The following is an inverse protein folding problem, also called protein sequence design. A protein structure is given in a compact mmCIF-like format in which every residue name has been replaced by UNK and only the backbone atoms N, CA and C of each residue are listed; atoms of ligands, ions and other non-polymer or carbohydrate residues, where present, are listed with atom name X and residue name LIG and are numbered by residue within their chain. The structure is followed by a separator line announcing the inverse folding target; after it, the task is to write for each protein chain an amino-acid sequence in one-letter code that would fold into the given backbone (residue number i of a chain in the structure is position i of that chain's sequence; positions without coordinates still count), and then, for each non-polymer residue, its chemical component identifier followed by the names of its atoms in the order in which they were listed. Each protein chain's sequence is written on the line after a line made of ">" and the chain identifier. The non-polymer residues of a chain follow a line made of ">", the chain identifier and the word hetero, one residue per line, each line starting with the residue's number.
data_IF_783475741149
#
_entry.id   IF_783475741149
#
_cell.length_a   1.000
_cell.length_b   1.000
_cell.length_c   1.000
_cell.angle_alpha   90.00
_cell.angle_beta   90.00
_cell.angle_gamma   90.00
#
_symmetry.space_group_name_H-M   'P 1'
#
loop_
_entity.id
_entity.type
_entity.pdbx_description
1 polymer ?
#
# COMPACT_ATOMS: atom_id res chain seq x y z
N UNK A 1 -24.84 8.25 -4.14
CA UNK A 1 -24.37 7.38 -4.92
C UNK A 1 -23.88 6.05 -4.99
N UNK A 2 -24.57 5.76 -6.33
CA UNK A 2 -24.68 4.28 -6.29
C UNK A 2 -23.53 3.70 -6.72
N UNK A 3 -22.85 2.90 -5.42
CA UNK A 3 -21.73 1.89 -6.14
C UNK A 3 -22.05 1.01 -7.26
N UNK A 4 -21.64 0.93 -8.04
CA UNK A 4 -21.61 0.14 -9.11
C UNK A 4 -21.67 -1.49 -8.85
N UNK A 5 -22.45 -2.48 -9.23
CA UNK A 5 -22.92 -3.66 -8.93
C UNK A 5 -21.81 -4.05 -9.80
N UNK A 6 -20.39 -4.86 -9.29
CA UNK A 6 -19.08 -5.53 -9.88
C UNK A 6 -19.86 -6.76 -10.51
N UNK A 7 -19.24 -7.28 -11.81
CA UNK A 7 -19.62 -8.47 -11.86
C UNK A 7 -18.32 -9.15 -11.34
N UNK A 8 -18.61 -10.15 -10.80
CA UNK A 8 -17.50 -10.85 -10.06
C UNK A 8 -16.23 -11.61 -11.30
N UNK A 9 -15.37 -11.14 -11.05
CA UNK A 9 -14.08 -11.48 -11.64
C UNK A 9 -13.69 -12.85 -11.76
N UNK A 10 -12.96 -13.28 -12.55
CA UNK A 10 -12.58 -14.55 -12.96
C UNK A 10 -12.53 -15.16 -11.75
N UNK A 11 -13.19 -16.29 -11.57
CA UNK A 11 -12.98 -17.55 -9.99
C UNK A 11 -11.79 -17.83 -10.61
N UNK A 12 -10.81 -18.47 -9.69
CA UNK A 12 -9.81 -19.35 -8.93
C UNK A 12 -10.08 -20.17 -8.47
N UNK A 13 -10.71 -20.00 -7.13
CA UNK A 13 -10.92 -21.90 -6.44
C UNK A 13 -11.90 -21.20 -5.58
N UNK A 14 -12.42 -22.37 -4.71
CA UNK A 14 -13.44 -21.81 -3.32
C UNK A 14 -12.24 -21.97 -2.58
N UNK A 15 -12.52 -21.93 -1.50
CA UNK A 15 -11.67 -21.29 0.12
C UNK A 15 -12.75 -21.52 1.25
N UNK A 16 -12.34 -22.69 2.06
CA UNK A 16 -12.62 -23.07 3.16
C UNK A 16 -12.39 -22.08 4.56
N UNK A 17 -13.18 -22.30 5.74
CA UNK A 17 -13.04 -22.20 6.63
C UNK A 17 -11.37 -21.70 7.13
N UNK A 18 -10.88 -22.85 6.82
CA UNK A 18 -9.07 -22.97 7.08
C UNK A 18 -8.55 -21.80 6.49
N UNK A 19 -9.27 -22.00 5.11
CA UNK A 19 -8.15 -21.03 4.00
C UNK A 19 -8.56 -19.39 4.21
N UNK A 20 -9.70 -18.95 4.39
CA UNK A 20 -9.96 -17.81 4.37
C UNK A 20 -11.25 -17.33 6.10
N UNK A 21 -10.69 -16.09 6.51
CA UNK A 21 -11.60 -16.05 6.97
C UNK A 21 -13.64 -15.96 6.98
N UNK A 22 -13.91 -15.81 5.85
CA UNK A 22 -15.37 -16.09 5.35
C UNK A 22 -15.08 -17.24 4.52
N UNK A 23 -15.26 -18.07 4.32
CA UNK A 23 -15.50 -19.14 3.56
C UNK A 23 -15.92 -18.83 2.08
N UNK A 24 -15.88 -19.14 0.74
CA UNK A 24 -16.08 -18.80 -0.37
C UNK A 24 -15.23 -18.59 -1.82
N UNK A 25 -15.73 -18.00 -2.84
CA UNK A 25 -14.57 -18.36 -4.20
C UNK A 25 -13.92 -17.10 -4.07
N UNK A 26 -12.90 -17.10 -4.42
CA UNK A 26 -11.51 -16.62 -4.67
C UNK A 26 -11.20 -16.32 -6.37
N UNK A 27 -11.58 -15.11 -6.69
CA UNK A 27 -11.38 -14.44 -7.64
C UNK A 27 -10.43 -13.73 -7.60
N UNK A 28 -9.51 -13.56 -8.86
CA UNK A 28 -8.43 -13.15 -9.86
C UNK A 28 -9.05 -11.72 -9.82
N UNK A 29 -7.61 -11.13 -9.32
CA UNK A 29 -8.46 -9.19 -9.31
C UNK A 29 -6.55 -8.87 -8.46
N UNK A 30 -7.00 -7.37 -8.40
CA UNK A 30 -5.84 -6.83 -7.76
C UNK A 30 -6.55 -5.54 -6.66
N UNK A 31 -6.56 -5.54 -5.55
CA UNK A 31 -6.36 -7.21 -4.68
C UNK A 31 -7.00 -8.22 -4.91
N UNK A 32 -6.69 -9.79 -4.81
CA UNK A 32 -7.74 -10.60 -5.17
C UNK A 32 -8.79 -10.49 -3.66
N UNK A 33 -9.66 -10.68 -4.04
CA UNK A 33 -11.03 -10.68 -3.46
C UNK A 33 -11.43 -12.41 -3.32
N UNK A 34 -11.96 -12.77 -1.94
CA UNK A 34 -13.09 -13.29 -1.21
C UNK A 34 -14.45 -13.13 -1.36
N UNK A 35 -15.40 -13.69 -2.89
CA UNK A 35 -16.54 -13.58 -3.11
C UNK A 35 -17.17 -14.61 -1.71
N UNK A 36 -18.00 -14.16 -0.80
CA UNK A 36 -18.81 -15.24 0.21
C UNK A 36 -20.25 -14.31 -0.10
N UNK A 37 -20.90 -15.60 0.51
CA UNK A 37 -22.45 -15.26 1.08
C UNK A 37 -22.69 -14.11 2.17
N UNK A 38 -23.57 -13.11 1.25
CA UNK A 38 -23.59 -11.62 2.17
C UNK A 38 -24.65 -12.37 3.86
N UNK A 39 -25.56 -13.49 3.60
CA UNK A 39 -25.77 -13.78 4.63
C UNK A 39 -25.37 -14.53 6.03
N UNK A 40 -24.32 -14.92 5.54
CA UNK A 40 -22.88 -15.87 6.07
C UNK A 40 -22.09 -14.26 7.12
N UNK A 41 -22.17 -13.35 6.92
CA UNK A 41 -21.38 -12.39 7.33
C UNK A 41 -21.89 -11.57 8.51
N UNK A 42 -21.78 -11.50 9.46
CA UNK A 42 -21.70 -10.69 11.12
C UNK A 42 -22.32 -8.94 10.21
N UNK A 43 -23.72 -9.27 10.66
CA UNK A 43 -23.78 -7.32 10.48
C UNK A 43 -23.45 -5.92 11.13
N UNK A 44 -22.62 -6.58 12.36
CA UNK A 44 -21.62 -5.73 12.65
C UNK A 44 -20.63 -5.19 11.78
N UNK A 45 -19.90 -5.55 11.00
CA UNK A 45 -19.37 -5.77 9.78
C UNK A 45 -19.09 -4.80 9.12
N UNK A 46 -20.52 -4.32 8.65
CA UNK A 46 -20.83 -3.10 7.74
C UNK A 46 -20.64 -1.75 8.32
N UNK A 47 -20.84 -1.73 10.15
CA UNK A 47 -20.60 -0.99 10.92
C UNK A 47 -18.96 -0.15 11.05
N UNK A 48 -18.13 -1.29 11.16
CA UNK A 48 -16.51 -0.72 11.37
C UNK A 48 -15.80 -0.12 10.02
N UNK A 49 -15.16 0.65 10.31
CA UNK A 49 -14.15 1.57 9.19
C UNK A 49 -14.11 1.34 8.37
N UNK A 50 -13.42 1.98 7.24
CA UNK A 50 -13.10 1.30 6.08
C UNK A 50 -11.31 2.07 5.98
N UNK A 51 -10.58 0.86 6.74
CA UNK A 51 -9.05 1.15 6.55
C UNK A 51 -8.74 0.97 8.14
N UNK A 52 -9.60 0.44 9.06
CA UNK A 52 -9.66 0.20 10.42
C UNK A 52 -8.38 -1.59 10.22
N UNK A 53 -8.81 -2.10 11.56
CA UNK A 53 -7.81 -3.24 11.60
C UNK A 53 -9.27 -4.56 11.68
N UNK A 54 -10.52 -3.94 11.75
CA UNK A 54 -11.26 -4.97 11.37
C UNK A 54 -11.29 -5.51 9.62
N UNK A 55 -11.58 -6.72 9.34
CA UNK A 55 -11.94 -6.97 8.05
C UNK A 55 -12.94 -6.30 7.97
N UNK A 56 -13.49 -5.88 6.74
CA UNK A 56 -14.86 -5.06 6.26
C UNK A 56 -15.00 -5.41 4.90
N UNK A 57 -16.40 -5.69 4.43
CA UNK A 57 -16.38 -5.27 2.74
C UNK A 57 -15.97 -4.58 2.33
N UNK A 58 -15.70 -5.16 0.79
CA UNK A 58 -14.98 -4.15 -0.38
C UNK A 58 -15.87 -4.08 -1.61
N UNK A 59 -16.64 -4.98 -1.78
CA UNK A 59 -17.40 -4.64 -2.65
C UNK A 59 -18.92 -5.89 -2.36
N UNK A 60 -20.11 -5.20 -3.02
CA UNK A 60 -21.34 -6.24 -2.65
C UNK A 60 -21.91 -5.96 -4.52
N UNK A 61 -22.44 -7.59 -4.52
CA UNK A 61 -22.78 -8.09 -5.81
C UNK A 61 -24.26 -8.34 -5.97
N UNK A 62 -25.08 -8.66 -6.65
CA UNK A 62 -26.54 -9.32 -6.80
C UNK A 62 -26.04 -10.53 -7.41
N UNK A 63 -26.18 -11.99 -7.02
CA UNK A 63 -26.60 -13.08 -7.34
C UNK A 63 -28.27 -13.41 -8.24
N UNK A 64 -28.38 -14.39 -8.87
CA UNK A 64 -29.42 -15.26 -9.16
C UNK A 64 -29.64 -15.60 -7.30
N UNK A 65 -28.77 -16.03 -6.51
CA UNK A 65 -29.02 -16.75 -4.96
C UNK A 65 -29.42 -15.56 -4.06
N UNK A 66 -28.77 -14.42 -4.19
CA UNK A 66 -28.68 -13.63 -2.95
C UNK A 66 -27.93 -12.49 -3.23
N UNK A 67 -27.33 -11.95 -2.40
CA UNK A 67 -26.47 -10.97 -2.22
C UNK A 67 -24.61 -12.02 -1.90
N UNK A 68 -23.79 -11.62 -2.43
CA UNK A 68 -22.81 -11.39 -2.24
C UNK A 68 -21.94 -10.66 -2.18
N UNK A 69 -20.61 -10.84 -0.77
CA UNK A 69 -19.95 -9.48 -0.79
C UNK A 69 -18.54 -10.03 0.03
N UNK A 70 -17.49 -9.06 -1.66
CA UNK A 70 -16.32 -9.19 -1.42
C UNK A 70 -15.45 -8.56 -0.51
N UNK A 71 -14.00 -9.43 0.41
CA UNK A 71 -13.26 -9.32 0.73
C UNK A 71 -11.92 -9.40 0.26
N UNK A 72 -10.88 -8.45 0.76
CA UNK A 72 -9.95 -8.92 0.72
C UNK A 72 -9.40 -10.10 1.15
N UNK A 73 -8.44 -10.96 -0.03
CA UNK A 73 -7.92 -12.37 0.39
C UNK A 73 -7.15 -12.14 1.75
N UNK A 74 -7.54 -12.70 2.89
CA UNK A 74 -6.23 -13.07 3.48
C UNK A 74 -5.21 -14.52 3.48
N UNK A 75 -3.87 -14.33 3.49
CA UNK A 75 -2.75 -15.44 2.64
C UNK A 75 -2.85 -16.25 4.37
N UNK A 76 -2.82 -15.78 5.37
CA UNK A 76 -2.97 -16.75 6.39
C UNK A 76 -3.38 -16.22 7.78
N UNK A 77 -3.44 -17.46 9.06
CA UNK A 77 -3.32 -16.55 10.09
C UNK A 77 -2.37 -16.22 10.51
N UNK A 78 -2.63 -14.71 11.16
CA UNK A 78 -1.87 -13.95 12.06
C UNK A 78 -0.85 -14.83 13.06
N UNK A 79 -0.66 -15.81 13.62
CA UNK A 79 0.04 -17.37 14.53
C UNK A 79 1.26 -17.51 13.97
N UNK A 80 0.66 -18.22 12.30
CA UNK A 80 1.78 -18.10 11.37
C UNK A 80 2.93 -17.82 11.15
N UNK A 81 2.19 -16.08 11.19
CA UNK A 81 3.54 -14.81 9.87
C UNK A 81 4.03 -14.17 11.03
N UNK A 82 3.24 -14.19 12.45
CA UNK A 82 4.60 -13.76 13.06
C UNK A 82 5.46 -14.09 13.39
N UNK A 83 6.59 -13.61 12.65
CA UNK A 83 8.05 -14.20 13.14
C UNK A 83 8.37 -14.20 14.97
N UNK A 84 10.03 -14.46 14.56
CA UNK A 84 10.73 -14.05 15.83
C UNK A 84 11.14 -12.75 16.32
N UNK A 85 11.31 -11.76 15.45
CA UNK A 85 12.13 -10.75 15.05
C UNK A 85 10.97 -9.66 16.11
N UNK A 86 11.34 -9.03 17.03
CA UNK A 86 10.93 -7.43 17.98
C UNK A 86 10.20 -6.76 17.04
N UNK A 87 10.72 -6.69 15.42
CA UNK A 87 9.85 -5.51 14.37
C UNK A 87 8.65 -6.56 14.03
N UNK A 88 8.39 -7.40 14.06
CA UNK A 88 7.26 -8.41 13.59
C UNK A 88 6.34 -7.98 14.90
N UNK A 89 6.56 -8.12 16.14
CA UNK A 89 6.05 -8.87 17.12
C UNK A 89 5.37 -7.12 16.86
N UNK A 90 6.46 -6.26 17.50
CA UNK A 90 5.31 -5.08 17.25
C UNK A 90 4.59 -4.51 16.46
N UNK A 91 4.43 -5.11 15.27
CA UNK A 91 3.96 -4.87 14.33
C UNK A 91 2.33 -5.64 14.54
N UNK A 92 2.57 -6.68 14.94
CA UNK A 92 1.16 -7.56 15.43
C UNK A 92 0.60 -6.78 16.36
N UNK A 93 1.48 -6.34 17.55
CA UNK A 93 0.63 -6.57 19.09
C UNK A 93 0.30 -4.89 18.40
N UNK A 94 0.94 -3.68 18.00
CA UNK A 94 -0.26 -2.40 17.32
C UNK A 94 -1.07 -3.01 16.93
N UNK A 95 -1.11 -3.80 15.78
CA UNK A 95 -2.54 -4.28 15.42
C UNK A 95 -3.64 -4.62 16.13
N UNK A 96 -3.03 -5.69 16.85
CA UNK A 96 -3.89 -6.29 17.60
C UNK A 96 -4.97 -5.17 18.42
N UNK A 97 -3.63 -4.13 19.09
CA UNK A 97 -4.69 -3.56 20.45
C UNK A 97 -5.42 -2.10 19.41
N UNK A 98 -4.92 -1.58 18.17
CA UNK A 98 -5.75 -0.73 17.13
C UNK A 98 -7.23 -1.62 16.77
N UNK A 99 -7.28 -2.85 16.45
CA UNK A 99 -8.31 -3.59 16.59
C UNK A 99 -9.00 -4.34 17.44
N UNK A 100 -8.44 -4.63 18.76
CA UNK A 100 -9.36 -4.44 20.24
C UNK A 100 -9.68 -3.11 20.21
N UNK A 101 -9.57 -1.95 19.86
CA UNK A 101 -10.24 -0.67 20.18
C UNK A 101 -11.35 -0.84 19.49
N UNK A 102 -11.81 -1.00 17.79
CA UNK A 102 -12.55 -0.78 17.20
C UNK A 102 -13.80 -2.22 17.58
N UNK A 103 -12.57 -3.61 17.82
CA UNK A 103 -13.61 -4.18 17.98
C UNK A 103 -14.93 -4.32 19.49
N UNK A 104 -13.70 -3.25 20.32
CA UNK A 104 -14.80 -3.27 21.71
C UNK A 104 -15.64 -1.68 21.71
N UNK A 105 -15.34 -1.38 20.24
CA UNK A 105 -16.12 -0.15 20.00
C UNK A 105 -18.01 -0.30 19.82
N UNK A 106 -17.70 -1.73 18.94
CA UNK A 106 -18.52 -2.62 18.35
C UNK A 106 -19.47 -3.27 19.21
N UNK A 107 -19.11 -3.59 20.28
CA UNK A 107 -19.32 -4.91 20.96
C UNK A 107 -18.88 -6.35 20.83
N UNK A 108 -18.18 -6.53 19.77
CA UNK A 108 -17.46 -7.91 19.07
C UNK A 108 -16.64 -8.45 20.07
N UNK A 109 -17.08 -9.20 20.53
CA UNK A 109 -16.22 -10.80 21.28
C UNK A 109 -15.91 -11.75 20.48
N UNK A 110 -15.97 -12.00 19.81
CA UNK A 110 -15.80 -13.34 18.77
C UNK A 110 -15.21 -13.10 17.42
N UNK A 111 -13.86 -13.89 17.06
CA UNK A 111 -13.06 -13.27 15.63
C UNK A 111 -12.16 -14.08 16.02
N UNK A 112 -11.22 -14.09 14.36
CA UNK A 112 -10.20 -15.16 14.27
C UNK A 112 -9.10 -13.82 13.66
N UNK A 113 -7.66 -13.74 13.82
CA UNK A 113 -6.81 -12.97 13.26
C UNK A 113 -6.31 -13.47 12.09
N UNK A 114 -6.08 -12.60 11.13
CA UNK A 114 -5.67 -12.89 9.47
C UNK A 114 -4.54 -11.85 9.65
N UNK A 115 -4.01 -12.24 8.23
CA UNK A 115 -2.92 -11.64 7.41
C UNK A 115 -3.34 -11.21 6.17
N UNK A 116 -4.14 -9.84 5.75
CA UNK A 116 -4.42 -9.55 4.14
C UNK A 116 -3.38 -9.38 3.24
N UNK A 117 -3.64 -9.68 2.16
CA UNK A 117 -2.48 -9.33 1.07
C UNK A 117 -1.58 -8.57 1.32
N UNK A 118 -1.44 -7.61 2.04
CA UNK A 118 -0.40 -6.25 1.97
C UNK A 118 0.99 -6.94 2.94
N UNK A 119 0.04 -7.85 3.67
CA UNK A 119 0.99 -8.48 5.21
C UNK A 119 0.55 -7.67 6.30
N UNK A 120 -0.57 -7.12 6.43
CA UNK A 120 -1.04 -6.40 7.33
C UNK A 120 -2.20 -6.88 7.90
N UNK A 121 -2.03 -7.45 10.02
CA UNK A 121 -2.55 -7.97 10.48
C UNK A 121 -4.24 -7.39 10.87
N UNK A 122 -5.06 -8.59 10.09
CA UNK A 122 -6.82 -7.80 10.83
C UNK A 122 -7.40 -9.19 11.46
N UNK A 123 -8.41 -8.85 12.12
CA UNK A 123 -9.75 -8.99 12.89
C UNK A 123 -10.45 -9.29 12.23
N UNK A 124 -10.93 -10.64 11.67
CA UNK A 124 -12.29 -10.85 10.84
C UNK A 124 -13.13 -11.42 12.32
N UNK A 125 -14.32 -10.70 11.63
CA UNK A 125 -15.68 -10.77 13.06
C UNK A 125 -16.27 -11.63 12.64
N UNK A 126 -16.32 -13.07 13.69
CA UNK A 126 -17.48 -13.77 13.93
C UNK A 126 -17.10 -15.62 14.15
N UNK A 127 -17.39 -16.56 13.72
CA UNK A 127 -16.53 -17.92 14.09
C UNK A 127 -17.38 -18.03 15.77
N UNK A 128 -16.19 -18.69 16.57
CA UNK A 128 -17.28 -19.05 17.90
C UNK A 128 -15.60 -18.81 18.94
N UNK A 129 -15.14 -18.38 18.27
CA UNK A 129 -13.48 -17.98 19.40
C UNK A 129 -13.38 -16.83 19.72
N UNK A 130 -13.32 -16.23 21.08
CA UNK A 130 -12.92 -15.47 21.76
C UNK A 130 -11.72 -14.66 21.04
N UNK A 131 -11.81 -13.84 20.29
CA UNK A 131 -10.63 -13.06 19.53
C UNK A 131 -9.34 -12.69 20.85
N UNK A 132 -9.87 -12.32 21.75
CA UNK A 132 -8.62 -11.88 22.88
C UNK A 132 -7.90 -12.97 22.87
N UNK A 133 -8.26 -14.42 23.41
CA UNK A 133 -7.44 -14.93 23.66
C UNK A 133 -6.49 -15.83 22.74
N UNK A 134 -7.01 -15.69 21.75
CA UNK A 134 -5.79 -15.60 20.44
C UNK A 134 -5.03 -14.87 20.33
N UNK A 135 -5.53 -13.76 20.41
CA UNK A 135 -4.13 -12.24 20.98
C UNK A 135 -3.37 -12.75 21.59
N UNK A 136 -3.58 -12.92 22.74
CA UNK A 136 -2.68 -13.08 23.56
C UNK A 136 -1.82 -14.55 23.54
N UNK A 137 -2.48 -15.55 23.06
CA UNK A 137 -1.66 -16.72 22.86
C UNK A 137 -0.87 -16.11 21.67
N UNK A 138 -0.92 -15.45 20.71
CA UNK A 138 -0.19 -14.61 19.63
C UNK A 138 1.14 -14.08 20.38
N UNK A 139 1.00 -13.48 21.04
CA UNK A 139 2.00 -12.36 21.96
C UNK A 139 2.54 -12.97 23.28
N UNK A 140 2.13 -13.86 23.50
CA UNK A 140 2.66 -15.00 24.77
C UNK A 140 3.62 -15.76 23.67
N UNK A 141 3.20 -16.52 23.06
CA UNK A 141 4.26 -17.14 22.19
C UNK A 141 5.53 -16.45 21.48
N UNK A 142 5.65 -15.54 21.26
CA UNK A 142 6.88 -14.49 20.97
C UNK A 142 7.26 -13.57 22.21
N UNK A 143 6.50 -13.66 23.25
CA UNK A 143 7.48 -13.11 24.79
C UNK A 143 8.76 -13.53 24.94
N UNK A 144 9.12 -14.50 25.16
CA UNK A 144 10.34 -15.53 25.33
C UNK A 144 11.03 -14.49 24.25
N UNK A 145 11.14 -14.68 23.21
CA UNK A 145 12.43 -14.40 21.97
C UNK A 145 12.32 -12.39 22.25
N UNK A 146 11.67 -11.61 22.60
CA UNK A 146 12.05 -10.12 23.23
C UNK A 146 12.47 -10.13 24.51
N UNK A 147 13.16 -8.59 24.25
CA UNK A 147 14.51 -8.37 25.04
C UNK A 147 13.25 -7.33 26.36
N UNK A 148 13.84 -6.99 27.55
CA UNK A 148 13.33 -6.66 28.59
C UNK A 148 12.03 -5.42 28.32
N UNK A 149 12.70 -4.60 27.30
CA UNK A 149 11.72 -3.62 26.71
C UNK A 149 10.48 -3.91 26.32
N UNK A 150 10.44 -4.25 25.09
CA UNK A 150 9.09 -4.92 24.81
C UNK A 150 8.50 -6.14 25.44
N UNK A 151 8.53 -7.14 26.26
CA UNK A 151 8.06 -7.90 27.04
C UNK A 151 7.35 -7.33 27.87
N UNK A 152 7.77 -6.04 28.47
CA UNK A 152 7.27 -4.70 29.51
C UNK A 152 6.23 -4.54 28.65
N UNK A 153 6.24 -3.81 27.78
CA UNK A 153 5.42 -3.25 26.86
C UNK A 153 4.20 -4.54 26.45
N UNK A 154 4.15 -5.45 26.18
CA UNK A 154 3.67 -6.65 25.53
C UNK A 154 2.68 -7.18 27.01
N UNK A 155 3.33 -6.71 28.32
CA UNK A 155 2.67 -7.09 29.43
C UNK A 155 1.39 -6.20 29.59
N UNK A 156 1.39 -4.76 29.10
CA UNK A 156 0.78 -3.50 29.54
C UNK A 156 -0.11 -3.91 28.56
N UNK A 157 -0.26 -4.70 27.12
CA UNK A 157 -1.11 -4.89 26.44
C UNK A 157 -1.78 -5.84 26.68
N UNK A 158 -1.48 -6.90 26.96
CA UNK A 158 -2.17 -8.20 27.66
C UNK A 158 -3.10 -7.77 28.37
N UNK A 159 -2.82 -6.89 29.60
CA UNK A 159 -3.80 -6.29 31.27
C UNK A 159 -4.30 -5.23 30.29
N UNK A 160 -4.25 -4.51 29.36
CA UNK A 160 -5.35 -4.23 28.46
C UNK A 160 -6.54 -4.60 27.71
N UNK A 161 -5.95 -5.89 27.06
CA UNK A 161 -6.65 -7.29 26.59
C UNK A 161 -7.52 -7.81 27.57
N UNK A 162 -7.14 -7.82 28.57
CA UNK A 162 -7.78 -8.60 29.99
C UNK A 162 -9.23 -8.06 30.45
N UNK A 163 -8.85 -6.86 30.93
CA UNK A 163 -9.67 -5.73 31.56
C UNK A 163 -10.93 -5.51 30.67
N UNK A 164 -10.99 -5.56 29.49
CA UNK A 164 -12.17 -5.10 28.48
C UNK A 164 -12.06 -3.77 28.04
N UNK A 165 -11.42 -3.49 28.71
CA UNK A 165 -11.50 -1.26 28.70
C UNK A 165 -10.34 -0.52 27.79
N UNK A 166 -11.04 -0.35 26.58
CA UNK A 166 -10.75 0.40 25.94
C UNK A 166 -10.68 1.61 26.15
N UNK A 167 -10.71 2.25 27.11
CA UNK A 167 -10.77 3.69 27.82
C UNK A 167 -9.90 4.58 26.36
N UNK A 168 -10.71 5.91 26.02
CA UNK A 168 -9.86 7.00 25.37
C UNK A 168 -8.47 7.14 26.31
N UNK A 169 -7.35 6.77 25.35
CA UNK A 169 -6.16 6.78 25.61
C UNK A 169 -5.31 5.61 26.17
N UNK A 170 -5.87 4.29 26.12
CA UNK A 170 -5.24 3.50 26.34
C UNK A 170 -4.52 2.49 25.04
N UNK A 171 -5.44 2.74 24.02
CA UNK A 171 -4.51 2.70 22.61
C UNK A 171 -3.36 3.46 22.78
N UNK A 172 -3.38 4.56 22.89
CA UNK A 172 -2.08 5.52 22.21
C UNK A 172 -1.03 5.04 23.32
N UNK A 173 -1.35 5.23 24.95
CA UNK A 173 -0.25 4.25 25.81
C UNK A 173 0.45 3.18 25.60
N UNK A 174 -0.30 2.47 24.94
CA UNK A 174 0.07 0.35 24.27
C UNK A 174 0.69 1.28 22.99
N UNK A 175 0.70 1.81 22.42
CA UNK A 175 1.21 2.05 21.61
C UNK A 175 2.67 3.03 21.30
N UNK A 176 2.65 3.97 22.20
CA UNK A 176 3.78 4.42 22.74
C UNK A 176 4.45 3.59 23.05
N UNK A 177 4.10 2.56 24.10
CA UNK A 177 5.50 1.58 25.17
C UNK A 177 5.76 0.51 24.06
N UNK A 178 5.22 0.39 23.24
CA UNK A 178 5.80 -0.92 22.26
C UNK A 178 6.61 -0.09 21.08
N UNK A 179 6.07 1.02 20.79
CA UNK A 179 7.00 1.85 19.27
C UNK A 179 8.32 2.57 20.75
N UNK A 180 8.40 2.57 21.65
CA UNK A 180 9.65 2.81 22.79
C UNK A 180 10.41 2.08 22.64
N UNK A 181 9.64 0.40 22.53
CA UNK A 181 10.59 -0.75 22.83
C UNK A 181 11.23 -1.55 21.47
N UNK A 182 10.60 -1.10 20.45
CA UNK A 182 10.96 -1.39 19.48
C UNK A 182 10.58 -1.30 17.96
N UNK A 183 11.19 -0.66 16.72
CA UNK A 183 10.87 -0.37 15.93
C UNK A 183 9.88 -1.29 14.65
N UNK A 184 8.94 -0.97 14.55
CA UNK A 184 8.00 -2.13 14.13
C UNK A 184 8.70 -2.70 12.42
N UNK A 185 8.46 -3.59 12.47
CA UNK A 185 9.02 -4.55 11.56
C UNK A 185 8.25 -5.62 10.88
N UNK A 186 8.53 -5.67 9.22
CA UNK A 186 7.59 -6.69 7.95
C UNK A 186 7.17 -8.48 9.45
N UNK A 187 6.17 -8.61 8.81
CA UNK A 187 5.62 -10.17 8.71
C UNK A 187 6.56 -11.28 8.42
N UNK A 188 6.52 -12.28 9.18
CA UNK A 188 7.56 -13.09 8.27
C UNK A 188 6.96 -13.82 7.39
N UNK A 189 7.90 -14.18 6.43
CA UNK A 189 7.42 -15.72 5.73
C UNK A 189 7.07 -16.77 6.51
N UNK A 190 6.06 -17.16 7.08
CA UNK A 190 5.48 -18.30 7.94
C UNK A 190 6.37 -19.62 7.66
N UNK A 191 6.81 -20.17 8.18
CA UNK A 191 7.35 -21.77 7.92
C UNK A 191 6.38 -22.71 7.65
N UNK A 192 5.83 -22.51 6.46
CA UNK A 192 5.04 -23.91 6.01
C UNK A 192 5.48 -25.16 5.65
N UNK A 193 5.29 -25.41 7.35
CA UNK A 193 5.83 -27.23 7.74
C UNK A 193 5.00 -27.99 7.91
N UNK A 194 4.22 -28.56 6.99
CA UNK A 194 4.33 -30.15 7.22
C UNK A 194 2.76 -30.47 7.35
N UNK A 195 1.84 -30.93 6.25
CA UNK A 195 1.03 -31.92 6.09
C UNK A 195 1.12 -32.74 4.56
N UNK A 196 2.30 -33.71 4.61
CA UNK A 196 2.27 -34.45 3.23
C UNK A 196 1.68 -35.96 3.59
N UNK A 197 1.08 -36.57 3.49
CA UNK A 197 1.42 -38.11 4.59
C UNK A 197 1.97 -38.80 3.08
N UNK A 198 2.87 -39.62 3.41
CA UNK A 198 3.89 -40.23 2.91
C UNK A 198 3.65 -41.73 2.02
N UNK A 199 4.34 -41.55 0.71
CA UNK A 199 4.68 -43.60 0.72
C UNK A 199 6.25 -43.18 0.37
N UNK A 200 7.02 -43.98 1.02
CA UNK A 200 8.38 -43.83 0.01
C UNK A 200 8.45 -45.31 -0.85
N UNK A 201 8.87 -45.79 -1.82
CA UNK A 201 9.39 -46.77 -2.40
C UNK A 201 10.10 -46.10 -3.92
N UNK A 202 10.87 -46.29 -4.44
CA UNK A 202 12.21 -47.10 -4.05
C UNK A 202 12.99 -47.31 -5.28
N UNK A 203 14.24 -46.83 -5.44
CA UNK A 203 15.79 -46.97 -6.68
C UNK A 203 15.48 -46.62 -7.87
N UNK A 204 16.38 -45.67 -8.80
CA UNK A 204 16.81 -45.58 -9.78
C UNK A 204 17.28 -46.03 -10.84
N UNK A 205 17.49 -46.31 -12.21
CA UNK A 205 17.30 -44.97 -13.18
C UNK A 205 17.67 -46.04 -14.26
N UNK A 206 16.97 -45.32 -15.54
CA UNK A 206 17.61 -45.28 -16.98
C UNK A 206 16.97 -44.61 -17.92
N UNK A 207 17.43 -43.57 -18.83
CA UNK A 207 17.14 -42.47 -19.49
C UNK A 207 16.62 -42.49 -21.36
N UNK A 208 16.53 -42.21 -22.24
CA UNK A 208 15.60 -41.11 -22.32
C UNK A 208 14.48 -40.95 -23.69
N UNK A 209 13.56 -40.05 -23.66
CA UNK A 209 12.87 -39.79 -25.04
C UNK A 209 12.19 -38.83 -24.56
N UNK A 210 12.74 -37.89 -25.67
CA UNK A 210 12.40 -36.21 -25.73
C UNK A 210 10.84 -36.25 -25.89
N UNK A 211 10.11 -35.31 -25.22
CA UNK A 211 8.84 -34.29 -25.69
C UNK A 211 8.73 -33.30 -24.84
N UNK A 212 8.44 -32.15 -25.96
CA UNK A 212 8.61 -30.68 -24.89
C UNK A 212 7.83 -30.41 -24.13
N UNK A 213 8.23 -29.79 -23.35
CA UNK A 213 7.49 -29.32 -22.01
C UNK A 213 7.81 -27.42 -22.13
N UNK A 214 6.51 -26.69 -22.24
CA UNK A 214 6.46 -25.45 -22.34
C UNK A 214 6.98 -24.62 -21.00
N UNK A 215 7.71 -23.51 -21.47
CA UNK A 215 8.15 -23.26 -19.80
C UNK A 215 7.01 -22.70 -18.79
N UNK A 216 7.77 -22.62 -18.19
CA UNK A 216 6.65 -22.84 -16.40
C UNK A 216 7.00 -21.25 -16.26
N UNK A 217 4.91 -21.28 -16.00
CA UNK A 217 4.73 -19.86 -15.30
C UNK A 217 4.68 -19.68 -13.93
N UNK A 218 5.87 -20.13 -13.29
CA UNK A 218 5.77 -20.43 -12.13
C UNK A 218 6.72 -18.74 -11.18
N UNK A 219 7.51 -18.16 -12.10
CA UNK A 219 8.21 -16.89 -11.76
C UNK A 219 7.68 -15.71 -12.06
N UNK A 220 6.63 -15.50 -12.47
CA UNK A 220 5.87 -13.94 -12.53
C UNK A 220 5.64 -14.15 -10.82
N UNK A 221 4.88 -14.81 -10.97
CA UNK A 221 3.96 -14.84 -9.18
C UNK A 221 5.26 -14.34 -7.97
N UNK A 222 6.49 -14.59 -8.56
CA UNK A 222 7.74 -13.84 -6.89
C UNK A 222 8.00 -12.68 -7.60
N UNK A 223 7.77 -12.51 -8.93
CA UNK A 223 8.00 -10.93 -9.30
C UNK A 223 7.14 -9.59 -9.27
N UNK A 224 6.15 -10.20 -8.56
CA UNK A 224 4.69 -9.60 -8.16
C UNK A 224 4.37 -8.97 -7.06
N UNK A 225 4.93 -10.03 -5.98
CA UNK A 225 4.52 -10.50 -4.41
C UNK A 225 6.01 -9.25 -4.13
N UNK A 226 7.05 -8.56 -5.14
CA UNK A 226 7.94 -7.69 -4.72
C UNK A 226 7.72 -6.32 -4.68
N UNK A 227 7.27 -5.83 -5.72
CA UNK A 227 6.71 -4.47 -6.54
C UNK A 227 5.71 -3.96 -5.51
N UNK A 228 4.69 -4.34 -4.65
CA UNK A 228 3.97 -4.51 -3.69
C UNK A 228 4.56 -4.00 -2.61
N UNK A 229 5.70 -3.95 -2.29
CA UNK A 229 6.30 -3.51 -1.21
C UNK A 229 7.59 -2.01 -1.27
N UNK A 230 7.12 -1.79 -2.81
CA UNK A 230 8.08 -0.66 -2.55
C UNK A 230 6.91 0.93 -3.01
N UNK A 231 6.03 0.80 -3.02
CA UNK A 231 4.68 1.40 -3.19
C UNK A 231 4.26 1.66 -1.82
N UNK A 232 4.89 2.22 -0.74
CA UNK A 232 4.49 2.86 0.65
C UNK A 232 3.62 3.58 0.21
N UNK A 233 2.44 3.62 0.45
CA UNK A 233 1.28 4.53 0.39
C UNK A 233 1.12 5.76 2.02
N UNK A 234 2.47 5.47 2.02
CA UNK A 234 2.62 6.52 3.81
C UNK A 234 3.28 8.55 3.27
N UNK A 235 3.36 8.49 1.91
CA UNK A 235 3.66 9.97 1.90
C UNK A 235 2.17 11.06 1.13
N UNK A 236 0.57 10.54 0.64
CA UNK A 236 -0.09 10.93 -0.11
C UNK A 236 -0.97 11.71 0.97
N UNK A 237 -1.20 10.80 2.02
CA UNK A 237 -2.47 11.64 2.98
C UNK A 237 -1.92 12.86 3.66
N UNK A 238 -0.65 13.26 3.70
CA UNK A 238 -0.54 14.44 4.96
C UNK A 238 0.10 15.73 3.54
N UNK A 239 -0.37 16.04 2.80
CA UNK A 239 -0.53 17.36 2.34
C UNK A 239 -1.53 17.94 1.64
N UNK A 240 -2.62 16.96 1.62
CA UNK A 240 -4.53 17.13 1.28
C UNK A 240 -5.04 17.56 2.77
N UNK A 241 -4.41 18.76 3.43
CA UNK A 241 -4.99 19.29 4.71
C UNK A 241 -4.91 20.62 4.43
N UNK A 242 -4.73 21.17 4.28
CA UNK A 242 -4.45 23.00 4.10
C UNK A 242 -5.19 23.10 2.63
N UNK A 243 -6.25 23.04 2.00
CA UNK A 243 -6.76 23.80 1.02
C UNK A 243 -7.91 24.08 1.14
N UNK A 244 -8.76 22.99 1.43
CA UNK A 244 -10.46 23.06 1.98
C UNK A 244 -11.26 23.59 2.91
N UNK A 245 -10.46 24.45 3.61
CA UNK A 245 -10.15 24.83 4.78
C UNK A 245 -11.32 26.62 4.78
N UNK A 246 -11.47 27.54 3.59
CA UNK A 246 -12.20 28.57 3.40
C UNK A 246 -13.40 29.03 3.25
N UNK A 247 -14.03 27.70 2.61
CA UNK A 247 -15.42 28.65 1.81
C UNK A 247 -16.24 27.35 2.32
N UNK A 248 -17.39 27.75 3.62
CA UNK A 248 -18.64 28.00 3.49
C UNK A 248 -19.22 27.90 5.15
N UNK A 249 -19.00 29.43 5.74
CA UNK A 249 -19.46 29.38 6.58
C UNK A 249 -20.84 30.67 6.07
N UNK A 250 -21.71 30.28 5.96
CA UNK A 250 -23.33 31.19 5.64
C UNK A 250 -24.18 30.19 6.69
N UNK A 251 -24.62 31.20 7.71
CA UNK A 251 -26.08 30.36 8.70
C UNK A 251 -27.46 30.17 7.97
N UNK A 252 -28.29 29.38 8.11
CA UNK A 252 -29.52 29.75 7.88
C UNK A 252 -30.18 30.63 8.51
N UNK A 253 -30.88 31.97 8.24
CA UNK A 253 -31.72 32.46 8.79
C UNK A 253 -33.39 31.76 9.44
N UNK A 254 -34.05 31.77 10.34
CA UNK A 254 -35.03 31.11 10.49
C UNK A 254 -35.49 32.09 11.53
N UNK A 255 -36.90 33.06 11.44
CA UNK A 255 -37.49 33.63 12.05
C UNK A 255 -38.61 33.16 12.13
N UNK A 256 -39.19 33.38 13.26
CA UNK A 256 -40.47 33.27 13.90
C UNK A 256 -40.69 31.85 14.83
N UNK A 257 -40.89 32.69 16.40
CA UNK A 257 -41.77 33.24 17.22
C UNK A 257 -43.10 32.36 17.50
N UNK A 258 -43.06 32.01 18.81
CA UNK A 258 -43.80 31.86 20.03
C UNK A 258 -43.38 32.21 21.21
N UNK A 259 -44.17 33.11 21.96
CA UNK A 259 -44.37 33.43 23.32
C UNK A 259 -44.85 31.96 24.15
N UNK A 260 -44.16 32.15 26.09
CA UNK A 260 -44.00 32.38 26.77
C UNK A 260 -43.27 31.50 28.11
N UNK A 261 -43.62 32.19 29.31
CA UNK A 261 -42.17 32.57 29.90
C UNK A 261 -42.35 31.70 31.44
N UNK A 262 -40.72 32.13 31.56
CA UNK A 262 -40.10 32.49 33.16
C UNK A 262 -40.13 31.51 34.09
N UNK A 263 -38.74 31.36 34.58
CA UNK A 263 -38.21 31.18 36.10
C UNK A 263 -36.60 31.43 35.77
N UNK A 264 -36.01 32.39 36.44
CA UNK A 264 -34.38 32.39 36.24
C UNK A 264 -33.52 31.68 36.88
N UNK A 265 -32.52 31.35 36.48
CA UNK A 265 -31.16 30.92 37.03
C UNK A 265 -29.75 31.71 36.38
N UNK A 266 -28.91 31.79 37.24
CA UNK A 266 -27.89 32.84 37.04
C UNK A 266 -26.64 32.59 36.07
N UNK A 267 -26.66 33.84 35.88
CA UNK A 267 -25.04 34.01 34.99
C UNK A 267 -24.08 33.60 35.86
N UNK A 268 -23.07 32.75 35.18
CA UNK A 268 -21.61 32.76 35.53
C UNK A 268 -21.26 32.63 33.66
N UNK A 269 -20.54 34.33 33.18
CA UNK A 269 -19.81 33.72 31.87
C UNK A 269 -18.13 34.21 32.04
N UNK A 270 -17.62 33.16 31.58
CA UNK A 270 -16.40 33.31 31.04
C UNK A 270 -15.54 33.34 31.69
N UNK A 271 -13.76 33.14 31.24
CA UNK A 271 -13.89 32.38 30.49
C UNK A 271 -12.29 31.35 30.88
N UNK A 272 -12.25 30.47 29.95
CA UNK A 272 -11.52 30.54 28.56
C UNK A 272 -10.19 31.43 28.55
N UNK A 273 -9.36 31.23 29.41
CA UNK A 273 -7.65 31.51 29.77
C UNK A 273 -6.79 30.12 30.00
N UNK A 274 -6.98 29.16 28.98
CA UNK A 274 -6.04 28.19 29.07
C UNK A 274 -5.42 27.86 27.82
N UNK A 275 -5.80 28.67 26.94
CA UNK A 275 -5.81 27.56 25.54
C UNK A 275 -4.56 29.12 24.56
N UNK A 276 -4.98 30.14 25.03
CA UNK A 276 -3.87 31.23 24.10
C UNK A 276 -2.45 30.89 24.63
N UNK A 277 -1.78 30.36 24.94
CA UNK A 277 -0.34 30.68 26.12
C UNK A 277 0.35 29.64 25.09
N UNK A 278 0.02 28.53 24.46
CA UNK A 278 0.86 27.41 23.91
C UNK A 278 1.03 27.78 22.18
N UNK A 279 0.47 28.27 22.15
CA UNK A 279 0.25 28.99 20.28
C UNK A 279 1.01 30.38 20.49
N UNK A 280 1.52 30.93 21.49
CA UNK A 280 2.47 32.13 21.42
C UNK A 280 3.84 31.47 21.80
N UNK A 281 3.91 30.52 22.50
CA UNK A 281 5.25 30.04 22.82
C UNK A 281 6.18 28.83 21.13
N UNK A 282 4.78 28.61 20.80
CA UNK A 282 5.60 27.59 19.54
C UNK A 282 6.16 28.78 18.39
N UNK A 283 5.04 29.85 18.28
CA UNK A 283 5.46 31.13 17.32
C UNK A 283 6.79 31.72 18.06
N UNK A 284 7.05 31.51 18.77
CA UNK A 284 8.32 32.37 19.77
C UNK A 284 9.61 31.74 20.08
N UNK A 285 9.35 29.93 19.59
CA UNK A 285 10.47 29.27 19.22
C UNK A 285 11.04 29.30 18.04
N UNK A 286 10.05 29.67 16.98
CA UNK A 286 10.60 29.40 15.79
C UNK A 286 11.07 30.96 14.98
N UNK A 287 10.67 31.75 15.84
CA UNK A 287 11.81 32.97 15.32
C UNK A 287 12.84 32.84 15.83
N UNK A 288 13.77 32.98 16.45
CA UNK A 288 14.47 32.29 17.37
C UNK A 288 15.38 31.40 17.26
N UNK A 289 15.46 31.02 15.76
CA UNK A 289 16.58 29.84 14.96
C UNK A 289 17.71 30.93 14.24
N UNK A 290 18.98 30.67 14.88
CA UNK A 290 19.87 31.71 14.30
C UNK A 290 20.46 30.45 13.05
N UNK A 291 20.29 31.63 11.88
CA UNK A 291 20.87 31.27 10.79
C UNK A 291 22.20 32.01 10.80
N UNK A 292 23.51 30.44 10.81
CA UNK A 292 24.37 30.72 9.94
C UNK A 292 24.62 31.69 8.95
N UNK A 293 24.92 32.71 8.80
CA UNK A 293 25.56 33.69 7.68
C UNK A 293 26.86 33.33 7.00
N UNK A 294 26.94 33.18 5.83
CA UNK A 294 28.33 32.73 5.53
C UNK A 294 27.90 33.52 4.47
N UNK A 295 28.74 35.20 3.97
CA UNK A 295 29.06 35.79 3.17
C UNK A 295 30.17 35.29 2.49
N UNK A 296 29.68 34.91 0.93
CA UNK A 296 30.96 35.20 0.20
C UNK A 296 30.12 36.21 -1.14
N UNK A 297 31.05 37.46 -1.04
CA UNK A 297 30.66 38.53 -1.97
C UNK A 297 31.47 39.04 -3.12
N UNK A 298 31.65 38.13 -4.20
CA UNK A 298 32.28 39.05 -5.54
C UNK A 298 31.53 38.89 -7.03
N UNK A 299 30.75 39.70 -7.88
CA UNK A 299 31.10 41.14 -8.04
C UNK A 299 31.24 40.37 -9.78
N UNK A 300 29.96 41.45 -9.90
CA UNK A 300 29.61 41.54 -11.61
C UNK A 300 30.74 42.95 -12.35
N UNK A 301 31.31 42.76 -13.69
CA UNK A 301 30.81 43.87 -14.56
C UNK A 301 30.43 43.02 -15.77
N UNK A 302 29.24 43.44 -16.76
CA UNK A 302 29.04 44.46 -16.89
C UNK A 302 29.13 44.34 -18.95
N UNK A 303 27.98 44.04 -19.37
CA UNK A 303 27.50 44.42 -20.89
C UNK A 303 27.52 45.27 -21.88
N UNK A 304 28.31 45.26 -23.00
CA UNK A 304 27.01 46.19 -23.96
C UNK A 304 26.96 45.65 -25.14
N UNK A 305 26.00 45.39 -25.91
CA UNK A 305 25.12 45.04 -26.73
C UNK A 305 25.48 45.62 -28.32
N UNK A 306 25.48 44.89 -29.29
CA UNK A 306 24.74 44.96 -30.66
C UNK A 306 24.03 43.66 -31.39
N UNK A 307 23.20 44.12 -31.87
CA UNK A 307 22.65 43.60 -33.11
C UNK A 307 22.40 44.26 -34.39
N UNK A 308 21.93 43.87 -35.40
CA UNK A 308 20.88 42.82 -36.06
C UNK A 308 21.52 42.46 -37.13
N UNK A 309 20.87 41.21 -37.81
CA UNK A 309 20.33 41.35 -39.02
C UNK A 309 19.44 39.47 -39.34
N UNK A 310 18.00 40.17 -39.38
CA UNK A 310 17.47 39.97 -40.60
C UNK A 310 17.31 38.85 -41.40
N UNK A 311 15.99 38.41 -41.56
CA UNK A 311 14.57 38.61 -41.89
C UNK A 311 14.47 37.07 -43.09
N UNK A 312 13.90 36.58 -43.02
CA UNK A 312 12.72 35.33 -44.04
C UNK A 312 11.50 34.80 -43.98
N UNK A 313 10.60 35.58 -44.23
CA UNK A 313 9.09 35.24 -44.15
C UNK A 313 9.23 34.03 -45.49
N UNK A 314 7.98 33.29 -45.42
CA UNK A 314 6.42 33.60 -45.16
C UNK A 314 5.59 31.97 -45.46
N UNK A 315 4.57 31.90 -44.64
CA UNK A 315 3.20 31.15 -44.71
C UNK A 315 2.81 30.62 -45.78
N UNK A 316 2.16 29.86 -46.23
CA UNK A 316 1.19 29.25 -45.06
C UNK A 316 0.81 28.04 -45.61
N UNK A 317 0.12 26.60 -44.69
CA UNK A 317 -0.70 25.24 -45.12
C UNK A 317 -1.40 24.66 -44.32
N UNK A 318 -2.71 25.37 -43.99
CA UNK A 318 -3.80 24.91 -42.82
C UNK A 318 -4.07 22.55 -42.98
N UNK A 319 -4.33 22.55 -42.39
CA UNK A 319 -5.22 21.45 -42.11
C UNK A 319 -4.75 20.13 -41.99
N UNK A 320 -4.43 19.46 -41.11
CA UNK A 320 -5.10 18.16 -40.96
C UNK A 320 -5.89 17.89 -39.07
N UNK A 321 -6.51 18.33 -38.51
CA UNK A 321 -7.28 17.59 -37.63
C UNK A 321 -6.91 16.28 -37.06
N UNK A 322 -5.93 15.68 -37.04
CA UNK A 322 -5.93 14.04 -36.77
C UNK A 322 -6.10 13.95 -35.39
N UNK A 323 -7.18 13.44 -35.02
CA UNK A 323 -7.72 12.79 -33.62
C UNK A 323 -6.89 11.63 -33.76
N UNK A 324 -5.78 11.05 -33.04
CA UNK A 324 -4.83 10.31 -32.92
C UNK A 324 -5.69 9.37 -32.75
N UNK A 325 -5.63 8.07 -33.27
CA UNK A 325 -6.23 6.55 -33.04
C UNK A 325 -5.15 6.41 -31.56
N UNK A 326 -6.26 5.38 -30.88
CA UNK A 326 -5.14 5.42 -29.39
C UNK A 326 -3.83 4.29 -29.86
N UNK A 327 -2.90 5.04 -29.60
CA UNK A 327 -1.21 4.51 -29.97
C UNK A 327 -1.53 3.61 -29.34
N UNK A 328 -0.79 2.05 -30.20
CA UNK A 328 -0.88 1.28 -29.67
C UNK A 328 0.43 0.97 -28.35
N UNK A 329 -0.48 0.86 -27.47
CA UNK A 329 1.03 1.16 -25.93
C UNK A 329 1.72 0.46 -26.23
N UNK A 330 2.12 -0.34 -26.60
CA UNK A 330 2.89 -1.41 -27.22
C UNK A 330 4.11 -1.13 -27.91
N UNK A 331 3.87 -0.22 -28.82
CA UNK A 331 4.50 0.39 -29.94
C UNK A 331 5.63 1.27 -29.12
N UNK A 332 4.85 2.46 -27.95
CA UNK A 332 5.80 3.20 -27.57
C UNK A 332 6.59 2.65 -26.08
N UNK A 333 6.34 1.81 -25.54
CA UNK A 333 7.07 0.87 -25.43
C UNK A 333 8.10 0.31 -25.29
N UNK A 334 8.44 -0.14 -26.62
CA UNK A 334 9.50 -0.81 -27.25
C UNK A 334 10.33 0.68 -27.99
N UNK A 335 9.46 1.43 -28.27
CA UNK A 335 10.11 2.82 -28.61
C UNK A 335 10.84 3.57 -27.28
N UNK A 336 10.65 3.18 -25.65
CA UNK A 336 11.29 3.77 -25.21
C UNK A 336 12.44 2.90 -25.16
N UNK A 337 12.33 1.99 -24.64
CA UNK A 337 13.55 0.34 -24.31
C UNK A 337 14.39 0.57 -25.81
N UNK A 338 14.09 1.38 -26.93
CA UNK A 338 14.57 1.65 -28.13
C UNK A 338 15.95 2.49 -27.63
N UNK A 339 15.14 3.77 -27.22
CA UNK A 339 16.18 4.43 -26.68
C UNK A 339 16.98 4.36 -25.35
N UNK A 340 16.49 3.97 -24.98
CA UNK A 340 17.24 3.40 -23.30
C UNK A 340 18.39 2.38 -23.64
N UNK A 341 18.57 1.82 -25.07
CA UNK A 341 19.82 1.20 -25.30
C UNK A 341 20.84 2.02 -26.26
N UNK A 342 19.97 3.32 -26.75
CA UNK A 342 21.00 3.74 -27.98
C UNK A 342 21.18 5.48 -26.65
N UNK A 343 20.99 5.69 -25.98
CA UNK A 343 21.31 6.35 -24.54
C UNK A 343 22.39 5.76 -23.57
N UNK A 344 21.95 4.64 -23.51
CA UNK A 344 23.09 3.65 -22.57
C UNK A 344 24.71 3.60 -23.19
N UNK A 345 24.36 3.22 -24.81
CA UNK A 345 25.65 3.53 -25.57
C UNK A 345 26.22 4.71 -25.94
N UNK A 346 25.15 5.70 -25.69
CA UNK A 346 26.25 7.35 -25.89
C UNK A 346 26.41 7.66 -24.45
N UNK A 347 25.99 7.06 -23.20
CA UNK A 347 26.42 7.53 -21.65
C UNK A 347 25.54 8.64 -21.67
N UNK A 348 24.51 9.00 -22.22
CA UNK A 348 23.69 10.47 -22.17
C UNK A 348 22.17 9.57 -22.01
N UNK A 349 21.91 9.62 -20.85
CA UNK A 349 20.45 9.31 -20.86
C UNK A 349 19.76 9.76 -19.81
N UNK A 350 20.30 11.14 -19.28
CA UNK A 350 19.70 11.77 -18.36
C UNK A 350 18.10 12.16 -18.62
N UNK A 351 17.60 12.92 -19.21
CA UNK A 351 16.31 12.84 -19.90
C UNK A 351 15.15 11.20 -20.09
N UNK A 352 15.83 10.16 -20.16
CA UNK A 352 15.15 9.10 -20.34
C UNK A 352 14.84 8.39 -18.51
N UNK A 353 15.82 8.91 -17.65
CA UNK A 353 15.80 8.45 -16.52
C UNK A 353 15.20 9.19 -15.43
N UNK A 354 14.77 8.40 -14.30
CA UNK A 354 13.93 9.37 -13.64
C UNK A 354 14.70 9.86 -12.24
N UNK A 355 15.69 8.73 -12.34
CA UNK A 355 17.07 9.75 -11.51
C UNK A 355 18.21 9.87 -12.28
N UNK A 356 18.64 10.96 -13.00
CA UNK A 356 19.57 11.12 -13.73
C UNK A 356 20.59 10.69 -13.13
N UNK A 357 21.98 10.31 -13.72
CA UNK A 357 23.25 9.24 -12.96
C UNK A 357 23.17 7.66 -12.68
N UNK A 358 22.19 7.24 -12.34
CA UNK A 358 21.82 6.09 -12.40
C UNK A 358 22.73 5.12 -13.37
N UNK A 359 23.38 4.17 -12.34
CA UNK A 359 24.09 3.05 -13.09
C UNK A 359 22.96 2.22 -13.87
N UNK A 360 23.37 2.05 -14.72
CA UNK A 360 22.01 1.20 -16.36
C UNK A 360 23.51 -0.28 -16.55
N UNK A 361 22.94 -1.39 -15.68
CA UNK A 361 23.17 -3.19 -16.01
C UNK A 361 23.40 -3.05 -17.87
N UNK A 362 24.13 -3.90 -18.22
CA UNK A 362 24.52 -4.01 -19.08
C UNK A 362 22.85 -5.01 -19.79
N UNK A 363 22.57 -5.68 -20.53
CA UNK A 363 22.02 -6.23 -20.46
C UNK A 363 20.39 -6.56 -21.57
N UNK A 364 19.21 -7.14 -22.14
CA UNK A 364 18.30 -7.07 -22.89
C UNK A 364 17.85 -5.73 -23.13
N UNK A 365 17.70 -4.75 -22.38
CA UNK A 365 17.46 -3.32 -22.04
C UNK A 365 18.29 -2.49 -22.57
N UNK A 366 19.30 -2.78 -22.49
CA UNK A 366 20.49 -1.42 -22.61
C UNK A 366 21.75 -1.71 -23.72
N UNK A 367 21.43 -2.72 -24.15
CA UNK A 367 22.24 -3.61 -25.09
C UNK A 367 21.45 -3.43 -26.82
N UNK A 368 22.10 -2.73 -27.47
CA UNK A 368 21.30 -2.81 -28.68
C UNK A 368 21.03 -4.04 -29.57
N UNK A 369 20.09 -4.45 -29.89
CA UNK A 369 20.07 -5.84 -30.06
C UNK A 369 18.38 -5.17 -31.26
N UNK A 370 19.08 -5.82 -32.62
CA UNK A 370 17.76 -5.77 -33.76
C UNK A 370 16.90 -6.99 -33.10
N UNK A 371 16.65 -8.42 -32.72
CA UNK A 371 15.56 -9.08 -32.36
C UNK A 371 14.94 -8.77 -30.92
N UNK A 372 15.20 -7.80 -30.27
CA UNK A 372 14.52 -7.45 -29.09
C UNK A 372 12.96 -7.64 -29.08
N UNK A 373 13.04 -8.06 -28.05
CA UNK A 373 11.11 -8.18 -27.88
C UNK A 373 11.17 -7.56 -26.16
N UNK A 374 9.72 -6.71 -26.36
CA UNK A 374 9.49 -6.43 -25.00
C UNK A 374 7.85 -6.49 -24.72
N UNK A 375 7.77 -6.74 -23.40
CA UNK A 375 6.61 -7.68 -23.40
C UNK A 375 5.96 -6.90 -22.26
N UNK A 376 4.42 -6.47 -21.93
CA UNK A 376 4.36 -5.45 -20.70
C UNK A 376 3.71 -6.83 -19.75
N UNK A 377 4.88 -6.88 -18.27
CA UNK A 377 4.80 -7.79 -17.66
C UNK A 377 3.08 -7.24 -16.89
N UNK A 378 3.04 -5.65 -16.40
CA UNK A 378 2.00 -5.19 -15.36
C UNK A 378 2.00 -3.40 -15.57
N UNK A 379 0.71 -3.35 -15.61
CA UNK A 379 0.56 -1.68 -15.21
C UNK A 379 -0.06 -1.22 -14.31
N UNK A 380 0.23 -0.15 -13.28
CA UNK A 380 -0.17 0.08 -12.40
C UNK A 380 -0.53 1.50 -12.35
N UNK A 381 -0.92 1.87 -13.14
CA UNK A 381 -1.94 2.78 -13.26
C UNK A 381 -0.99 4.54 -13.01
N UNK A 382 -0.03 4.30 -13.90
CA UNK A 382 1.23 5.26 -13.60
C UNK A 382 2.71 4.78 -13.65
N UNK A 383 2.99 3.69 -13.36
CA UNK A 383 4.22 2.49 -13.37
C UNK A 383 3.88 1.25 -14.02
N UNK A 384 4.52 0.82 -15.26
CA UNK A 384 4.87 -0.37 -15.84
C UNK A 384 5.81 -0.85 -15.82
N UNK A 385 6.08 -1.88 -16.25
CA UNK A 385 6.97 -3.09 -16.01
C UNK A 385 7.05 -3.81 -17.17
N UNK A 386 8.13 -4.01 -17.56
CA UNK A 386 8.20 -3.80 -18.80
C UNK A 386 9.48 -5.34 -18.91
N UNK A 387 8.56 -6.60 -19.24
CA UNK A 387 10.11 -7.57 -19.54
C UNK A 387 10.74 -7.47 -20.87
N UNK A 388 12.00 -7.41 -21.57
CA UNK A 388 13.06 -7.44 -22.04
C UNK A 388 13.84 -8.53 -22.47
N UNK A 389 13.56 -8.94 -23.64
CA UNK A 389 14.28 -10.31 -23.68
C UNK A 389 14.98 -9.87 -25.26
N UNK A 390 16.36 -10.16 -25.08
CA UNK A 390 17.33 -10.34 -26.36
C UNK A 390 18.18 -11.21 -26.66
N UNK A 391 18.22 -12.19 -27.77
CA UNK A 391 19.37 -12.83 -28.10
C UNK A 391 20.05 -13.07 -27.51
N UNK A 392 21.46 -13.92 -26.53
CA UNK A 392 22.43 -13.71 -26.27
C UNK A 392 22.73 -12.69 -24.91
N UNK A 393 21.40 -12.48 -24.43
CA UNK A 393 21.52 -10.99 -23.25
C UNK A 393 21.02 -11.62 -22.17
N UNK A 394 21.34 -10.62 -21.09
CA UNK A 394 20.20 -11.31 -19.62
C UNK A 394 19.11 -10.48 -19.96
N UNK A 395 18.42 -11.64 -20.26
CA UNK A 395 16.74 -10.97 -19.65
C UNK A 395 16.54 -9.85 -18.87
N UNK A 396 15.89 -8.86 -18.70
CA UNK A 396 15.69 -7.64 -17.97
C UNK A 396 14.14 -7.26 -17.85
N UNK A 397 14.04 -6.70 -16.36
CA UNK A 397 12.88 -5.79 -16.38
C UNK A 397 13.17 -4.49 -16.21
N UNK A 398 12.43 -3.72 -16.79
CA UNK A 398 12.49 -1.98 -16.81
C UNK A 398 10.98 -1.63 -16.05
N UNK A 399 11.33 -1.18 -15.43
CA UNK A 399 10.12 -0.68 -14.88
C UNK A 399 10.00 0.97 -14.80
N UNK A 400 9.02 1.60 -15.33
CA UNK A 400 8.78 2.79 -16.08
C UNK A 400 7.65 3.62 -15.08
N UNK A 401 8.33 5.13 -15.47
CA UNK A 401 6.96 5.83 -14.65
C UNK A 401 6.66 7.09 -15.33
N UNK A 402 5.28 6.83 -15.62
CA UNK A 402 4.37 7.28 -15.91
C UNK A 402 3.76 8.89 -15.62
N UNK A 403 4.61 10.23 -16.36
CA UNK A 403 4.34 11.13 -15.69
C UNK A 403 3.21 12.12 -16.62
N UNK A 404 2.36 12.95 -16.61
CA UNK A 404 1.49 13.68 -17.29
C UNK A 404 2.36 14.25 -18.27
N UNK A 405 3.12 14.25 -18.36
CA UNK A 405 4.58 14.77 -19.42
C UNK A 405 5.24 14.26 -20.25
N UNK A 406 5.55 12.87 -19.46
CA UNK A 406 6.78 12.13 -20.07
C UNK A 406 6.92 10.66 -19.09
N UNK A 407 7.53 9.75 -20.15
CA UNK A 407 7.65 7.91 -19.78
C UNK A 407 9.19 8.34 -19.35
N UNK A 408 9.29 7.80 -17.90
CA UNK A 408 10.80 7.85 -17.65
C UNK A 408 10.93 6.40 -16.87
N UNK A 409 12.32 5.92 -17.00
CA UNK A 409 13.30 4.17 -16.65
C UNK A 409 13.50 5.15 -15.35
N UNK A 410 12.72 4.29 -14.42
CA UNK A 410 12.62 4.56 -12.63
C UNK A 410 14.18 3.51 -12.44
N UNK A 411 13.75 1.69 -12.75
CA UNK A 411 14.96 1.03 -12.66
C UNK A 411 14.89 -0.15 -13.73
N UNK A 412 15.99 -0.44 -14.01
CA UNK A 412 16.71 -1.83 -14.69
C UNK A 412 16.80 -3.24 -13.69
N UNK A 413 16.13 -4.22 -13.70
CA UNK A 413 16.88 -5.75 -13.13
C UNK A 413 17.04 -6.64 -14.07
N UNK A 414 18.12 -7.43 -13.48
CA UNK A 414 18.08 -8.59 -14.35
C UNK A 414 18.05 -9.71 -13.85
N UNK A 415 17.36 -10.77 -15.01
CA UNK A 415 16.67 -11.58 -14.41
C UNK A 415 17.23 -12.80 -13.54
N UNK A 416 18.52 -12.51 -13.93
CA UNK A 416 19.87 -13.81 -13.05
C UNK A 416 20.06 -12.97 -11.70
N UNK A 417 20.18 -11.65 -11.24
CA UNK A 417 20.90 -11.53 -10.17
C UNK A 417 19.36 -11.79 -8.83
N UNK A 418 18.50 -13.27 -9.05
CA UNK A 418 18.44 -13.09 -7.81
C UNK A 418 18.21 -14.36 -7.00
N UNK A 419 18.54 -14.14 -6.15
CA UNK A 419 19.63 -15.18 -5.05
C UNK A 419 18.42 -16.60 -5.09
#
# INVERSE_FOLDING_TARGET
>A
MTEPLLEPATPLRELDGGDAPYPGTLCAGDPPLVWTDAGAVPSVVWSAAPGGHLLVPRALARSRDGHRVAFVHCAGRLVDRVGTSEGAVVTAAVSIVRAADEALALGVDEGSWWVDHTGRPVLAVGGSSPWRDAARDVLAARAGVCGPALRDALRVVDAALETATTRGGLVAACEEALFAAAVPGPLGEGTASGAAPGSAVGTAPLFPVAAGRPPSDRHATAIRGWLARVVDDGFADRVIRVVEGVRRRRPPARGREERAPRVPVTRSRRPLLLGAAVAALVVAGGVLWPGGDAESKAEVPASPASAPESMGDALPGSVDDGHGAPEDDGDADAALVRALSLCAAAQDCGELLESPGQALPPGAATVPSPERSVTLLDDYGGVRALRVDAPGEVSQVVVVAETAQKRLVREIYDLADQP
#
